data_IF_400466383428
#
_entry.id   IF_400466383428
#
_cell.length_a   1.000
_cell.length_b   1.000
_cell.length_c   1.000
_cell.angle_alpha   90.00
_cell.angle_beta   90.00
_cell.angle_gamma   90.00
#
_symmetry.space_group_name_H-M   'P 1'
#
loop_
_entity.id
_entity.type
_entity.pdbx_description
1 polymer ?
#
# COMPACT_ATOMS: atom_id res chain seq x y z
N UNK A 1 12.55 -14.29 -16.84
CA UNK A 1 12.99 -12.73 -16.39
C UNK A 1 14.25 -13.17 -14.94
N UNK A 2 15.23 -12.29 -15.16
CA UNK A 2 16.24 -12.76 -14.01
C UNK A 2 16.50 -11.20 -13.69
N UNK A 3 16.59 -11.43 -12.52
CA UNK A 3 16.79 -9.63 -11.52
C UNK A 3 17.72 -8.84 -12.07
N UNK A 4 19.00 -9.24 -12.95
CA UNK A 4 20.11 -8.55 -13.42
C UNK A 4 19.23 -7.97 -15.18
N UNK A 5 18.14 -8.03 -15.64
CA UNK A 5 17.61 -7.25 -17.11
C UNK A 5 16.90 -6.19 -16.38
N UNK A 6 16.72 -5.80 -15.08
CA UNK A 6 15.74 -5.18 -14.09
C UNK A 6 17.00 -3.66 -13.93
N UNK A 7 18.13 -4.55 -13.15
CA UNK A 7 19.11 -3.28 -12.78
C UNK A 7 19.76 -2.68 -14.11
N UNK A 8 19.91 -3.02 -15.49
CA UNK A 8 20.69 -2.98 -16.65
C UNK A 8 19.61 -1.77 -16.83
N UNK A 9 18.17 -1.80 -16.68
CA UNK A 9 17.27 -0.47 -16.95
C UNK A 9 17.98 0.80 -16.76
N UNK A 10 17.56 1.20 -15.28
CA UNK A 10 18.16 1.55 -13.97
C UNK A 10 19.61 2.21 -14.28
N UNK A 11 20.64 1.80 -14.93
CA UNK A 11 21.65 2.41 -14.86
C UNK A 11 22.03 3.21 -16.39
N UNK A 12 21.07 3.28 -17.17
CA UNK A 12 21.05 3.83 -17.86
C UNK A 12 20.69 5.83 -18.21
N UNK A 13 21.48 6.12 -18.60
CA UNK A 13 21.47 7.55 -18.22
C UNK A 13 20.67 8.74 -19.20
N UNK A 14 19.62 8.81 -18.96
CA UNK A 14 18.71 9.16 -20.58
C UNK A 14 19.16 10.38 -20.58
N UNK A 15 20.04 10.53 -22.04
CA UNK A 15 20.36 11.99 -22.42
C UNK A 15 19.38 12.07 -23.93
N UNK A 16 19.02 13.07 -22.94
CA UNK A 16 18.36 14.25 -24.11
C UNK A 16 16.77 13.65 -24.73
N UNK A 17 15.68 14.73 -24.24
CA UNK A 17 14.38 15.45 -24.64
C UNK A 17 14.12 15.36 -25.82
N UNK A 18 12.91 14.59 -26.08
CA UNK A 18 11.62 15.37 -26.70
C UNK A 18 10.15 14.86 -25.59
N UNK A 19 10.05 16.66 -25.82
CA UNK A 19 8.71 16.85 -25.21
C UNK A 19 7.64 15.96 -25.79
N UNK A 20 7.17 15.26 -25.44
CA UNK A 20 5.54 14.59 -25.91
C UNK A 20 5.01 14.14 -24.31
N UNK A 21 3.94 14.97 -24.18
CA UNK A 21 2.96 15.02 -23.55
C UNK A 21 1.73 13.97 -23.61
N UNK A 22 2.83 12.76 -23.22
CA UNK A 22 1.82 11.22 -23.19
C UNK A 22 0.86 11.49 -21.90
N UNK A 23 -0.02 12.07 -22.13
CA UNK A 23 -1.09 11.48 -21.30
C UNK A 23 -1.45 10.12 -21.08
N UNK A 24 -0.75 9.20 -21.15
CA UNK A 24 -0.32 7.70 -21.26
C UNK A 24 -0.36 7.74 -19.19
N UNK A 25 -1.38 8.15 -18.86
CA UNK A 25 -2.13 7.46 -17.75
C UNK A 25 -2.00 6.08 -17.98
N UNK A 26 -0.80 5.50 -17.72
CA UNK A 26 -0.18 4.39 -17.85
C UNK A 26 -1.72 3.33 -17.27
N UNK A 27 -2.34 3.37 -17.61
CA UNK A 27 -3.47 2.50 -17.23
C UNK A 27 -3.07 1.34 -16.37
N UNK A 28 -2.70 0.77 -15.01
CA UNK A 28 -2.01 -0.30 -14.33
C UNK A 28 -3.53 -0.40 -13.99
N UNK A 29 -3.85 -1.37 -14.85
CA UNK A 29 -5.01 -2.48 -14.46
C UNK A 29 -5.28 -2.29 -12.82
N UNK A 30 -6.20 -1.41 -12.36
CA UNK A 30 -6.26 -1.15 -11.26
C UNK A 30 -6.84 -2.39 -10.67
N UNK A 31 -5.97 -3.22 -10.14
CA UNK A 31 -6.21 -4.63 -10.13
C UNK A 31 -6.40 -4.65 -8.30
N UNK A 32 -8.12 -4.93 -8.36
CA UNK A 32 -9.32 -4.73 -7.03
C UNK A 32 -8.95 -5.22 -6.31
N UNK A 33 -7.80 -4.83 -6.13
CA UNK A 33 -7.64 -5.47 -4.51
C UNK A 33 -8.50 -5.71 -3.31
N UNK A 34 -8.51 -6.53 -2.58
CA UNK A 34 -9.74 -6.63 -1.91
C UNK A 34 -9.31 -6.07 -0.54
N UNK A 35 -10.26 -5.29 0.33
CA UNK A 35 -10.08 -4.89 1.49
C UNK A 35 -8.99 -5.92 2.87
N UNK A 36 -9.24 -6.89 2.30
CA UNK A 36 -8.61 -7.93 3.14
C UNK A 36 -7.35 -8.30 3.00
N UNK A 37 -6.75 -8.62 1.32
CA UNK A 37 -5.54 -8.51 1.18
C UNK A 37 -4.52 -7.65 1.31
N UNK A 38 -5.15 -5.96 0.77
CA UNK A 38 -4.43 -5.06 1.60
C UNK A 38 -4.26 -4.57 2.56
N UNK A 39 -5.21 -5.43 3.65
CA UNK A 39 -4.96 -5.52 5.38
C UNK A 39 -3.38 -6.11 5.35
N UNK A 40 -3.58 -7.69 4.84
CA UNK A 40 -2.45 -8.58 4.74
C UNK A 40 -0.91 -8.23 4.00
N UNK A 41 -0.94 -7.18 3.28
CA UNK A 41 0.00 -6.64 2.23
C UNK A 41 0.40 -5.40 3.79
N UNK A 42 -0.50 -4.97 3.86
CA UNK A 42 0.22 -3.76 4.96
C UNK A 42 0.92 -4.42 5.88
N UNK A 43 0.45 -5.72 6.79
CA UNK A 43 0.74 -6.47 7.72
C UNK A 43 1.98 -6.35 7.26
N UNK A 44 2.80 -7.49 6.32
CA UNK A 44 3.59 -7.95 5.69
C UNK A 44 4.76 -6.74 5.90
N UNK A 45 3.95 -5.73 4.75
CA UNK A 45 5.25 -4.62 4.88
C UNK A 45 5.42 -3.67 6.33
N UNK A 46 4.91 -3.75 6.75
CA UNK A 46 4.93 -3.44 8.53
C UNK A 46 5.98 -4.32 9.13
N UNK A 47 5.57 -5.31 8.73
CA UNK A 47 6.60 -6.43 9.55
C UNK A 47 8.28 -6.36 9.24
N UNK A 48 8.32 -6.17 7.84
CA UNK A 48 9.85 -5.94 6.93
C UNK A 48 10.13 -4.91 7.28
N UNK A 49 9.68 -3.57 7.59
CA UNK A 49 10.25 -2.43 7.71
C UNK A 49 10.46 -2.45 9.17
N UNK A 50 9.90 -3.00 10.05
CA UNK A 50 10.10 -3.14 11.62
C UNK A 50 11.95 -3.99 11.81
N UNK A 51 12.17 -4.65 10.83
CA UNK A 51 12.91 -5.80 11.07
C UNK A 51 14.32 -4.34 10.16
N UNK A 52 13.77 -3.61 9.38
CA UNK A 52 15.39 -3.08 8.56
C UNK A 52 16.31 -2.17 9.95
N UNK A 53 17.58 -2.17 9.93
CA UNK A 53 18.36 -1.53 10.82
C UNK A 53 18.33 -0.34 11.44
N UNK A 54 17.55 0.41 10.10
CA UNK A 54 17.86 2.07 10.00
C UNK A 54 16.30 2.74 9.69
N UNK A 55 15.46 1.49 9.90
CA UNK A 55 13.65 2.00 9.86
C UNK A 55 13.39 3.72 10.86
N UNK A 56 12.87 4.37 10.39
CA UNK A 56 12.51 5.68 10.89
C UNK A 56 11.58 5.22 12.34
N UNK A 57 11.71 5.32 13.50
CA UNK A 57 11.11 5.06 13.90
C UNK A 57 9.42 5.81 14.40
N UNK A 58 9.71 7.00 13.52
CA UNK A 58 8.54 8.17 13.59
C UNK A 58 7.37 7.30 12.52
N UNK A 59 8.26 6.99 11.63
CA UNK A 59 7.14 6.69 10.29
C UNK A 59 6.22 5.16 10.81
N UNK A 60 7.43 4.25 11.40
CA UNK A 60 7.19 3.04 12.09
C UNK A 60 5.49 3.84 12.90
N UNK A 61 5.72 4.19 14.06
CA UNK A 61 4.84 4.51 14.54
C UNK A 61 3.53 4.96 14.35
N UNK A 62 3.29 5.71 13.04
CA UNK A 62 2.54 6.58 12.54
C UNK A 62 1.94 5.13 11.35
N UNK A 63 2.81 3.94 11.05
CA UNK A 63 2.13 3.38 10.24
C UNK A 63 1.41 1.99 11.11
N UNK A 64 1.52 1.59 12.50
CA UNK A 64 1.00 1.10 13.40
C UNK A 64 -0.04 1.53 13.71
N UNK A 65 -0.04 3.04 14.16
CA UNK A 65 -1.41 3.76 14.57
C UNK A 65 -2.55 3.62 13.55
N UNK A 66 -1.82 3.99 12.10
CA UNK A 66 -2.99 3.30 11.14
C UNK A 66 -3.67 2.11 11.28
N UNK A 67 -2.82 0.79 11.19
CA UNK A 67 -2.98 -0.75 11.51
C UNK A 67 -4.23 -0.70 12.82
N UNK A 68 -3.73 0.22 14.16
CA UNK A 68 -4.52 0.03 14.85
C UNK A 68 -6.11 0.96 14.81
N UNK A 69 -5.92 2.06 14.06
CA UNK A 69 -7.20 2.57 13.66
C UNK A 69 -7.86 1.75 12.84
N UNK A 70 -7.74 1.74 11.98
CA UNK A 70 -8.13 0.65 10.81
C UNK A 70 -8.81 -0.74 11.27
N UNK A 71 -8.11 -1.29 12.20
CA UNK A 71 -9.00 -2.59 13.33
C UNK A 71 -10.26 -2.33 13.97
N UNK A 72 -9.65 -0.90 14.45
CA UNK A 72 -10.78 -0.26 15.26
C UNK A 72 -12.19 -0.08 14.48
N UNK A 73 -11.83 0.58 13.45
CA UNK A 73 -13.07 1.01 12.11
C UNK A 73 -13.79 -0.20 12.05
N UNK A 74 -12.93 -1.39 11.64
CA UNK A 74 -13.77 -2.83 11.33
C UNK A 74 -14.34 -3.62 12.21
N UNK A 75 -13.84 -3.55 13.78
CA UNK A 75 -14.28 -3.90 14.80
C UNK A 75 -15.88 -3.44 14.90
N UNK A 76 -15.64 -1.67 14.87
CA UNK A 76 -17.17 -1.09 15.29
C UNK A 76 -18.17 -1.18 14.07
N UNK A 77 -17.64 -1.61 12.78
CA UNK A 77 -18.65 -1.39 11.87
C UNK A 77 -19.33 -3.29 11.91
N UNK A 78 -18.31 -4.35 12.33
CA UNK A 78 -19.25 -4.90 12.43
C UNK A 78 -19.99 -5.53 13.82
N UNK A 79 -19.81 -4.61 14.57
CA UNK A 79 -20.75 -4.34 15.45
C UNK A 79 -21.92 -3.70 15.40
N UNK A 80 -22.15 -2.57 14.32
CA UNK A 80 -23.04 -1.80 14.44
C UNK A 80 -24.31 -3.03 13.35
N UNK A 81 -23.40 -3.49 12.30
CA UNK A 81 -24.30 -4.15 11.36
C UNK A 81 -24.57 -5.52 12.20
N UNK A 82 -24.41 -6.53 13.56
CA UNK A 82 -25.30 -7.41 14.52
C UNK A 82 -26.59 -6.57 15.31
N UNK A 83 -26.70 -5.23 15.92
CA UNK A 83 -27.58 -4.84 16.25
C UNK A 83 -28.86 -4.69 15.11
N UNK A 84 -29.69 -5.00 15.94
CA UNK A 84 -30.86 -5.17 14.76
C UNK A 84 -31.51 -3.92 14.52
N UNK A 85 -31.39 -3.50 13.51
CA UNK A 85 -32.43 -2.40 12.79
C UNK A 85 -33.75 -2.44 13.52
N UNK A 86 -34.32 -1.58 13.96
CA UNK A 86 -35.10 -1.02 14.34
C UNK A 86 -35.95 -0.21 13.47
N UNK A 87 -36.75 -0.28 12.42
CA UNK A 87 -36.94 0.97 11.86
C UNK A 87 -38.41 1.60 12.78
N UNK A 88 -38.33 3.09 12.60
CA UNK A 88 -39.11 3.79 13.01
C UNK A 88 -40.52 3.64 12.35
#
# INVERSE_FOLDING_TARGET
>A
MSGDEIIAQVRKPNSDDNNSESDEDEVIEAYKISNSVAFEYFAKGLMWSEQQTDSDSTELMLLKQLRDRAAKRRQSCFRQSKLPFKPM
#
